data_IF_905686840600
#
_entry.id   IF_905686840600
#
_cell.length_a   1.000
_cell.length_b   1.000
_cell.length_c   1.000
_cell.angle_alpha   90.00
_cell.angle_beta   90.00
_cell.angle_gamma   90.00
#
_symmetry.space_group_name_H-M   'P 1'
#
loop_
_entity.id
_entity.type
_entity.pdbx_description
1 polymer ?
#
# COMPACT_ATOMS: atom_id res chain seq x y z
N UNK A 1 -10.98 8.51 14.68
CA UNK A 1 -11.32 8.04 13.37
C UNK A 1 -12.60 8.27 13.46
N UNK A 2 -12.97 8.96 11.93
CA UNK A 2 -14.47 9.03 11.50
C UNK A 2 -15.26 7.79 11.28
N UNK A 3 -16.44 7.27 12.26
CA UNK A 3 -16.70 6.42 11.67
C UNK A 3 -18.05 6.75 10.11
N UNK A 4 -18.24 6.12 9.38
CA UNK A 4 -19.33 6.38 8.55
C UNK A 4 -20.38 6.27 9.49
N UNK A 5 -21.24 7.09 9.66
CA UNK A 5 -22.71 7.13 10.48
C UNK A 5 -23.55 6.10 9.54
N UNK A 6 -24.01 5.97 8.45
CA UNK A 6 -24.32 4.72 7.85
C UNK A 6 -23.77 4.30 6.59
N UNK A 7 -22.85 2.99 7.07
CA UNK A 7 -22.13 2.12 6.08
C UNK A 7 -23.48 1.15 4.96
N UNK A 8 -24.47 1.22 5.81
CA UNK A 8 -25.50 0.90 5.13
C UNK A 8 -25.56 1.73 3.58
N UNK A 9 -25.78 2.72 3.50
CA UNK A 9 -25.94 3.45 2.20
C UNK A 9 -25.08 2.78 0.61
N UNK A 10 -23.68 2.51 0.99
CA UNK A 10 -22.95 1.85 0.16
C UNK A 10 -23.62 0.26 -0.43
N UNK A 11 -23.85 -0.44 0.74
CA UNK A 11 -24.15 -1.94 0.22
C UNK A 11 -25.43 -1.52 -0.35
N UNK A 12 -26.69 -0.60 0.13
CA UNK A 12 -27.91 -0.73 -0.80
C UNK A 12 -27.42 -0.35 -2.26
N UNK A 13 -26.15 0.93 -2.57
CA UNK A 13 -26.09 0.91 -4.01
C UNK A 13 -25.48 0.16 -4.49
N UNK A 14 -24.72 -0.61 -3.78
CA UNK A 14 -24.04 -1.91 -4.38
C UNK A 14 -23.91 -2.92 -3.79
N UNK A 15 -25.20 -3.51 -4.23
CA UNK A 15 -25.43 -5.07 -3.51
C UNK A 15 -24.22 -5.97 -3.25
N UNK A 16 -23.74 -5.89 -4.18
CA UNK A 16 -22.17 -7.17 -4.06
C UNK A 16 -20.97 -6.79 -3.38
N UNK A 17 -21.21 -5.50 -3.31
CA UNK A 17 -19.71 -4.95 -1.57
C UNK A 17 -20.23 -5.98 -0.20
N UNK A 18 -19.51 -6.36 0.43
CA UNK A 18 -19.57 -6.98 1.86
C UNK A 18 -18.70 -6.26 2.60
N UNK A 19 -19.42 -5.38 3.64
CA UNK A 19 -18.23 -4.99 4.89
C UNK A 19 -17.98 -6.00 5.35
N UNK A 20 -16.58 -5.67 6.12
CA UNK A 20 -16.42 -6.56 6.91
C UNK A 20 -15.86 -5.30 7.80
N UNK A 21 -15.75 -6.33 9.17
CA UNK A 21 -16.15 -5.59 10.55
C UNK A 21 -13.86 -5.33 10.70
N UNK A 22 -13.74 -4.20 11.19
CA UNK A 22 -12.22 -3.94 11.89
C UNK A 22 -11.97 -3.77 13.48
N UNK A 23 -12.63 -5.16 14.03
CA UNK A 23 -12.49 -5.59 15.39
C UNK A 23 -11.00 -5.83 15.24
N UNK A 24 -10.59 -4.73 16.58
CA UNK A 24 -8.91 -4.90 17.01
C UNK A 24 -8.71 -6.37 17.25
N UNK A 25 -9.70 -7.26 18.26
CA UNK A 25 -9.37 -8.57 18.15
C UNK A 25 -8.31 -9.43 17.07
N UNK A 26 -8.71 -9.18 15.50
CA UNK A 26 -8.47 -9.17 14.32
C UNK A 26 -7.36 -9.17 14.15
N UNK A 27 -6.69 -7.93 14.82
CA UNK A 27 -4.99 -8.05 14.61
C UNK A 27 -4.15 -7.45 15.93
N UNK A 28 -5.13 -8.01 16.84
CA UNK A 28 -4.33 -8.38 18.10
C UNK A 28 -2.74 -8.69 19.01
N UNK A 29 -3.10 -9.72 18.46
CA UNK A 29 -1.59 -10.52 17.91
C UNK A 29 -0.40 -10.18 17.44
N UNK A 30 -1.12 -9.46 16.06
CA UNK A 30 0.08 -8.49 15.55
C UNK A 30 0.58 -7.63 16.13
N UNK A 31 -0.31 -6.91 16.73
CA UNK A 31 -0.33 -5.45 17.36
C UNK A 31 0.87 -5.66 18.63
N UNK A 32 0.80 -6.70 18.95
CA UNK A 32 1.41 -6.93 20.58
C UNK A 32 2.57 -7.59 20.21
N UNK A 33 3.02 -7.82 19.02
CA UNK A 33 4.25 -8.26 18.18
C UNK A 33 4.57 -6.98 17.75
N UNK A 34 4.36 -5.95 17.37
CA UNK A 34 5.33 -4.95 16.97
C UNK A 34 5.34 -4.02 18.16
N UNK A 35 4.50 -3.81 19.25
CA UNK A 35 4.67 -2.76 20.36
C UNK A 35 5.85 -3.28 21.08
N UNK A 36 6.93 -4.32 20.64
CA UNK A 36 7.95 -4.58 21.28
C UNK A 36 9.12 -3.62 20.10
N UNK A 37 8.86 -2.82 19.36
CA UNK A 37 9.34 -1.84 18.58
C UNK A 37 9.03 -0.47 18.95
N UNK A 38 10.03 0.81 18.52
CA UNK A 38 9.36 2.27 18.71
C UNK A 38 8.50 2.24 18.18
N UNK A 39 7.79 3.25 18.56
CA UNK A 39 6.06 3.59 17.63
C UNK A 39 7.19 4.81 17.17
N UNK A 40 6.89 4.64 15.93
CA UNK A 40 7.46 5.32 15.09
C UNK A 40 6.37 7.12 14.73
N UNK A 41 5.27 6.89 15.16
CA UNK A 41 4.80 8.39 14.89
C UNK A 41 4.57 9.21 16.13
N UNK A 42 4.55 8.44 17.56
CA UNK A 42 4.79 9.02 19.01
C UNK A 42 2.96 8.88 19.01
N UNK A 43 2.11 8.46 18.85
CA UNK A 43 0.85 8.47 18.20
C UNK A 43 0.37 7.61 19.12
N UNK A 44 0.87 6.93 20.32
CA UNK A 44 0.08 5.59 20.88
C UNK A 44 -0.34 4.34 20.00
N UNK A 45 0.81 4.05 19.05
CA UNK A 45 0.82 3.42 18.33
C UNK A 45 -0.69 3.56 17.28
N UNK A 46 -1.20 4.45 17.30
CA UNK A 46 -2.53 4.77 16.68
C UNK A 46 -2.01 4.35 14.81
N UNK A 47 -1.39 4.77 14.56
CA UNK A 47 -0.97 4.61 13.13
C UNK A 47 -0.42 3.23 13.05
N UNK A 48 0.28 2.22 13.78
CA UNK A 48 0.47 0.99 13.90
C UNK A 48 -0.84 0.14 13.74
N UNK A 49 -2.03 0.84 14.56
CA UNK A 49 -2.99 -0.31 14.61
C UNK A 49 -3.77 0.00 13.12
N UNK A 50 -4.00 1.41 12.58
CA UNK A 50 -4.52 1.52 11.68
C UNK A 50 -3.63 1.06 10.29
N UNK A 51 -2.52 1.14 10.39
CA UNK A 51 -1.61 0.22 9.70
C UNK A 51 -2.16 -1.69 9.30
N UNK A 52 -1.88 -2.09 10.53
CA UNK A 52 -2.42 -3.60 10.64
C UNK A 52 -3.92 -3.98 10.03
N UNK A 53 -4.85 -2.79 10.37
CA UNK A 53 -5.91 -3.01 9.70
C UNK A 53 -6.15 -3.09 8.37
N UNK A 54 -5.10 -1.95 7.47
CA UNK A 54 -4.96 -2.15 6.38
C UNK A 54 -4.71 -3.20 5.75
N UNK A 55 -3.31 -3.73 6.28
CA UNK A 55 -2.69 -4.59 6.10
C UNK A 55 -3.48 -6.39 5.54
N UNK A 56 -4.80 -6.36 6.91
CA UNK A 56 -5.75 -7.22 6.95
C UNK A 56 -6.61 -7.04 5.88
N UNK A 57 -6.71 -5.45 5.41
CA UNK A 57 -7.75 -5.43 4.36
C UNK A 57 -7.79 -6.15 3.17
N UNK A 58 -6.00 -5.71 3.09
CA UNK A 58 -5.50 -5.83 1.66
C UNK A 58 -5.23 -7.33 1.56
N UNK A 59 -4.52 -7.44 2.36
CA UNK A 59 -4.63 -9.48 2.33
C UNK A 59 -5.75 -9.87 1.74
N UNK A 60 -6.73 -9.47 2.30
CA UNK A 60 -8.37 -10.36 2.52
C UNK A 60 -8.78 -10.37 0.53
N UNK A 61 -8.99 -9.30 0.25
CA UNK A 61 -8.55 -8.35 -1.30
C UNK A 61 -7.78 -9.08 -1.93
N UNK A 62 -6.77 -9.16 -1.53
CA UNK A 62 -5.61 -9.89 -2.21
C UNK A 62 -6.02 -11.09 -2.99
N UNK A 63 -6.74 -12.04 -1.67
CA UNK A 63 -7.05 -13.82 -2.00
C UNK A 63 -7.95 -13.61 -2.53
N UNK A 64 -8.95 -12.78 -2.46
CA UNK A 64 -10.18 -12.52 -3.42
C UNK A 64 -9.77 -12.27 -4.88
N UNK A 65 -9.16 -11.67 -5.09
CA UNK A 65 -8.92 -11.29 -6.55
C UNK A 65 -7.78 -12.21 -7.15
N UNK A 66 -7.17 -12.86 -6.62
CA UNK A 66 -6.52 -14.16 -7.15
C UNK A 66 -6.97 -15.17 -7.19
N UNK A 67 -8.31 -15.08 -7.15
CA UNK A 67 -9.33 -16.48 -7.45
C UNK A 67 -9.75 -16.27 -9.12
N UNK A 68 -9.64 -15.38 -9.46
CA UNK A 68 -10.05 -15.12 -10.92
C UNK A 68 -8.76 -14.18 -11.46
N UNK A 69 -8.24 -14.76 -12.35
CA UNK A 69 -6.75 -14.47 -12.85
C UNK A 69 -6.79 -13.33 -14.03
N UNK A 70 -6.16 -12.50 -13.83
CA UNK A 70 -6.36 -11.02 -14.55
C UNK A 70 -4.84 -10.53 -15.10
N UNK A 71 -4.89 -9.85 -15.90
CA UNK A 71 -3.76 -9.34 -16.76
C UNK A 71 -3.09 -8.31 -15.72
N UNK A 72 -3.82 -7.51 -14.99
CA UNK A 72 -3.65 -6.65 -14.32
C UNK A 72 -4.59 -6.42 -13.00
N UNK A 73 -3.53 -6.47 -11.60
CA UNK A 73 -3.98 -6.42 -10.42
C UNK A 73 -4.10 -4.80 -9.79
N UNK A 74 -5.39 -4.27 -9.81
CA UNK A 74 -5.46 -2.76 -9.28
C UNK A 74 -5.78 -2.45 -7.97
N UNK A 75 -5.08 -1.49 -6.98
CA UNK A 75 -5.16 -1.54 -5.65
C UNK A 75 -5.18 -0.29 -5.58
N UNK A 76 -6.51 0.23 -5.21
CA UNK A 76 -7.11 1.57 -4.93
C UNK A 76 -8.02 1.73 -3.70
N UNK A 77 -7.40 2.41 -3.14
CA UNK A 77 -7.65 3.26 -1.70
C UNK A 77 -9.06 4.08 -2.20
N UNK A 78 -10.14 3.51 -1.10
CA UNK A 78 -11.76 4.23 -1.47
C UNK A 78 -11.18 5.56 -0.95
N UNK A 79 -10.82 5.84 0.02
CA UNK A 79 -10.33 7.57 0.71
C UNK A 79 -9.54 8.53 -0.39
N UNK A 80 -9.65 8.18 -1.76
CA UNK A 80 -8.61 8.87 -2.88
C UNK A 80 -10.07 9.28 -3.80
N UNK A 81 -9.69 10.68 -4.28
CA UNK A 81 -10.14 11.06 -5.70
C UNK A 81 -9.11 11.12 -6.59
N UNK A 82 -9.39 10.23 -7.61
CA UNK A 82 -8.59 10.10 -8.89
C UNK A 82 -8.66 11.39 -9.76
N UNK A 83 -7.48 12.23 -9.65
CA UNK A 83 -7.46 13.25 -10.37
C UNK A 83 -7.22 13.37 -12.33
N UNK A 84 -6.23 12.47 -12.41
CA UNK A 84 -5.85 12.12 -13.72
C UNK A 84 -6.36 10.28 -13.90
N UNK A 85 -6.75 9.90 -15.26
CA UNK A 85 -7.31 8.75 -15.67
C UNK A 85 -6.21 7.90 -15.71
N UNK A 86 -6.23 6.59 -15.20
CA UNK A 86 -5.17 6.04 -14.73
C UNK A 86 -4.97 4.62 -16.13
N UNK A 87 -6.02 4.94 -16.82
CA UNK A 87 -5.59 4.71 -18.53
C UNK A 87 -4.10 4.47 -19.17
N UNK A 88 -3.54 5.48 -19.38
CA UNK A 88 -2.03 5.43 -19.77
C UNK A 88 -0.99 4.39 -19.01
N UNK A 89 -1.82 4.37 -17.31
CA UNK A 89 -0.66 3.58 -16.53
C UNK A 89 -0.90 1.86 -16.78
N UNK A 90 -2.22 1.78 -17.35
CA UNK A 90 -2.76 0.40 -18.16
C UNK A 90 -2.29 0.31 -18.82
N UNK A 91 -2.00 0.55 -20.41
CA UNK A 91 -1.60 0.42 -21.55
C UNK A 91 0.03 0.33 -21.27
N UNK A 92 0.74 1.00 -20.30
CA UNK A 92 2.03 0.83 -20.09
C UNK A 92 2.45 -0.25 -19.30
N UNK A 93 1.32 -0.87 -18.63
CA UNK A 93 1.75 -1.97 -17.71
C UNK A 93 1.61 -3.53 -18.16
N UNK A 94 0.42 -3.01 -19.53
CA UNK A 94 0.45 -4.28 -20.21
C UNK A 94 1.71 -4.78 -21.52
N UNK A 95 1.82 -2.91 -21.68
CA UNK A 95 2.64 -3.62 -23.15
C UNK A 95 4.40 -4.08 -22.70
N UNK A 96 4.38 -4.32 -21.15
CA UNK A 96 6.14 -5.13 -20.99
C UNK A 96 5.22 -6.00 -20.40
N UNK A 97 5.45 -7.12 -20.55
CA UNK A 97 4.99 -8.31 -20.09
C UNK A 97 6.11 -8.74 -18.58
N UNK A 98 5.78 -9.06 -18.00
CA UNK A 98 6.60 -9.87 -16.57
C UNK A 98 6.03 -9.24 -15.28
N UNK A 99 6.18 -9.92 -14.51
CA UNK A 99 6.05 -9.71 -13.24
C UNK A 99 6.65 -7.90 -12.73
N UNK A 100 5.82 -7.09 -12.77
CA UNK A 100 6.37 -5.98 -12.13
C UNK A 100 5.07 -5.28 -11.01
N UNK A 101 5.52 -3.77 -10.51
CA UNK A 101 4.53 -3.13 -9.83
C UNK A 101 5.02 -1.59 -10.17
N UNK A 102 3.44 -1.15 -10.36
CA UNK A 102 3.52 0.33 -10.83
C UNK A 102 3.23 1.21 -9.74
N UNK A 103 3.82 2.18 -9.06
CA UNK A 103 3.17 3.19 -8.07
C UNK A 103 3.55 4.47 -8.09
N UNK A 104 3.25 5.61 -7.63
CA UNK A 104 3.17 6.74 -7.54
C UNK A 104 3.97 7.22 -7.57
N UNK A 105 4.50 8.49 -8.31
CA UNK A 105 6.12 9.27 -8.62
C UNK A 105 5.75 10.25 -7.10
N UNK A 106 4.85 10.66 -6.88
CA UNK A 106 4.68 12.05 -5.60
C UNK A 106 4.33 11.06 -4.59
N UNK A 107 4.94 12.04 -3.57
CA UNK A 107 4.78 12.04 -2.20
C UNK A 107 5.41 10.53 -1.09
N UNK A 108 6.52 10.32 -2.11
CA UNK A 108 7.34 9.09 -1.65
C UNK A 108 8.09 9.77 0.28
N UNK A 109 8.24 9.05 1.55
CA UNK A 109 8.37 9.04 2.44
C UNK A 109 9.10 7.92 2.81
N UNK A 110 10.61 8.26 2.04
CA UNK A 110 11.73 7.27 2.29
C UNK A 110 11.39 5.70 1.61
N UNK A 111 10.24 4.82 1.31
CA UNK A 111 9.82 3.71 0.24
C UNK A 111 9.21 4.36 -0.87
N UNK A 112 8.05 3.47 -1.11
CA UNK A 112 7.51 3.52 -1.81
C UNK A 112 5.79 4.06 -1.35
N UNK A 113 5.87 5.33 -2.62
CA UNK A 113 3.71 5.46 -2.01
C UNK A 113 2.92 4.08 -2.21
N UNK A 114 2.29 3.95 -1.12
CA UNK A 114 1.49 2.54 -0.91
C UNK A 114 -0.04 3.17 -1.43
N UNK A 115 -0.42 4.09 -1.60
CA UNK A 115 -2.01 4.58 -2.29
C UNK A 115 -2.85 4.17 -3.46
N UNK A 116 -1.98 4.01 -4.24
CA UNK A 116 -2.52 3.10 -5.73
C UNK A 116 -1.26 2.46 -5.83
N UNK A 117 -1.60 0.99 -6.65
CA UNK A 117 -0.57 0.62 -6.99
C UNK A 117 -1.58 -0.27 -7.89
N UNK A 118 -0.95 -0.50 -9.09
CA UNK A 118 -0.75 -1.68 -10.68
C UNK A 118 -0.16 -2.49 -10.53
N UNK A 119 -0.40 -3.72 -10.53
CA UNK A 119 0.18 -4.96 -10.82
C UNK A 119 0.16 -5.46 -11.39
N UNK A 120 1.01 -6.73 -12.56
CA UNK A 120 0.94 -6.95 -14.06
C UNK A 120 1.39 -8.74 -14.01
N UNK A 121 0.61 -9.08 -12.70
CA UNK A 121 0.90 -10.51 -12.41
C UNK A 121 0.50 -10.92 -11.11
N UNK A 122 -0.47 -11.98 -11.21
CA UNK A 122 -0.78 -12.93 -9.79
C UNK A 122 0.58 -12.92 -8.69
N UNK A 123 1.04 -13.13 -9.05
CA UNK A 123 2.54 -13.40 -8.26
C UNK A 123 3.12 -11.24 -7.63
N UNK A 124 2.77 -10.67 -8.80
CA UNK A 124 3.00 -9.09 -8.03
C UNK A 124 2.23 -8.81 -6.66
N UNK A 125 0.99 -9.09 -7.11
CA UNK A 125 -0.68 -9.04 -6.90
C UNK A 125 -0.23 -9.85 -5.49
N UNK A 126 0.04 -10.73 -5.11
CA UNK A 126 0.13 -11.58 -4.35
C UNK A 126 1.74 -10.70 -3.11
N UNK A 127 2.37 -10.71 -3.95
CA UNK A 127 3.55 -9.63 -2.94
C UNK A 127 3.30 -8.40 -2.35
N UNK A 128 2.13 -8.05 -3.55
CA UNK A 128 1.90 -6.36 -2.85
C UNK A 128 0.98 -6.42 -1.63
N UNK A 129 0.11 -7.53 -1.84
CA UNK A 129 -1.08 -7.89 -1.22
C UNK A 129 -0.87 -8.13 0.23
N UNK A 130 0.01 -9.45 0.29
CA UNK A 130 0.76 -10.13 1.45
C UNK A 130 2.08 -9.55 1.78
N UNK A 131 2.42 -7.95 1.70
CA UNK A 131 3.93 -7.53 2.15
C UNK A 131 3.82 -7.98 3.67
N UNK A 132 3.03 -8.02 4.55
CA UNK A 132 2.99 -8.24 5.84
C UNK A 132 4.20 -9.36 6.15
N UNK A 133 3.51 -10.42 5.45
CA UNK A 133 4.45 -11.81 5.68
C UNK A 133 5.33 -11.31 6.03
N UNK A 134 6.37 -10.23 5.44
CA UNK A 134 7.56 -9.65 5.59
C UNK A 134 8.12 -9.20 6.62
N UNK A 135 6.98 -8.45 7.50
CA UNK A 135 6.93 -7.47 8.54
C UNK A 135 8.13 -8.07 9.88
N UNK A 136 7.97 -9.01 10.21
CA UNK A 136 8.77 -9.43 11.33
C UNK A 136 9.90 -9.73 10.57
N UNK A 137 10.63 -9.78 9.59
CA UNK A 137 12.02 -9.64 9.25
C UNK A 137 12.46 -7.95 8.66
N UNK A 138 11.70 -7.45 8.28
CA UNK A 138 11.62 -5.98 8.42
C UNK A 138 12.07 -5.06 9.82
N UNK A 139 11.40 -5.25 10.36
CA UNK A 139 11.46 -5.38 11.92
C UNK A 139 12.96 -5.89 12.94
N UNK A 140 12.83 -7.06 12.61
CA UNK A 140 14.18 -7.78 13.42
C UNK A 140 15.60 -7.45 12.57
N UNK A 141 15.54 -6.91 11.40
CA UNK A 141 16.88 -6.59 10.68
C UNK A 141 17.45 -5.30 11.37
N UNK A 142 16.48 -4.13 11.71
CA UNK A 142 16.48 -3.22 12.24
C UNK A 142 15.91 -2.58 13.14
N UNK A 143 15.43 -3.12 14.16
CA UNK A 143 15.06 -2.39 15.14
C UNK A 143 13.75 -1.46 15.72
N UNK A 144 13.46 -0.85 14.16
CA UNK A 144 12.49 0.28 14.19
C UNK A 144 11.65 -0.03 14.01
N UNK A 145 10.07 0.74 14.10
CA UNK A 145 8.68 -0.01 13.66
C UNK A 145 8.13 0.20 12.98
N UNK A 146 7.18 -0.54 12.26
CA UNK A 146 7.03 -1.18 11.26
C UNK A 146 6.48 0.46 10.65
N UNK A 147 6.67 0.58 8.99
CA UNK A 147 5.98 1.56 8.07
C UNK A 147 5.90 1.62 6.33
N UNK A 148 4.41 1.51 6.41
CA UNK A 148 3.90 0.83 5.57
C UNK A 148 4.38 0.85 4.25
N UNK A 149 4.96 2.30 3.57
CA UNK A 149 5.66 3.00 2.15
C UNK A 149 7.34 2.20 2.52
N UNK A 150 8.07 2.04 3.58
CA UNK A 150 9.22 1.22 3.65
C UNK A 150 9.09 -0.19 3.75
N UNK A 151 8.11 -0.85 4.11
CA UNK A 151 7.73 -2.19 4.37
C UNK A 151 7.17 -2.45 2.54
N UNK A 152 6.92 -2.11 1.92
CA UNK A 152 6.58 -2.39 0.04
C UNK A 152 8.10 -2.07 -0.30
N UNK A 153 8.78 -1.22 -0.10
CA UNK A 153 9.78 -1.04 -0.36
C UNK A 153 11.26 -2.22 -0.59
N UNK A 154 11.06 -2.63 0.66
CA UNK A 154 11.76 -3.95 1.62
C UNK A 154 11.75 -5.07 0.88
N UNK A 155 10.34 -5.16 0.53
CA UNK A 155 9.44 -6.61 0.26
C UNK A 155 9.43 -6.30 -1.09
N UNK A 156 9.50 -5.14 -2.58
CA UNK A 156 9.40 -5.68 -3.92
C UNK A 156 11.33 -5.47 -3.77
N UNK A 157 12.14 -5.20 -3.16
CA UNK A 157 13.77 -5.21 -3.39
C UNK A 157 13.75 -6.77 -2.50
N UNK A 158 13.59 -7.54 -1.88
CA UNK A 158 13.82 -8.84 -1.16
C UNK A 158 13.57 -9.72 -1.94
N UNK A 159 12.32 -9.42 -2.94
CA UNK A 159 11.60 -10.36 -3.75
C UNK A 159 12.41 -10.12 -5.02
N UNK A 160 12.97 -9.24 -5.73
CA UNK A 160 13.46 -8.65 -6.66
C UNK A 160 12.49 -8.59 -7.61
N UNK A 161 10.98 -7.71 -7.18
CA UNK A 161 10.25 -7.19 -8.13
C UNK A 161 10.54 -6.14 -8.37
N UNK A 162 10.38 -5.53 -9.55
CA UNK A 162 10.57 -4.38 -10.24
C UNK A 162 9.41 -3.22 -9.78
N UNK A 163 9.57 -2.19 -9.52
CA UNK A 163 9.17 -1.13 -9.47
C UNK A 163 9.14 -0.03 -10.59
N UNK A 164 7.38 0.70 -10.88
CA UNK A 164 7.34 1.27 -12.14
C UNK A 164 6.55 2.85 -11.18
N UNK A 165 7.32 3.67 -11.57
CA UNK A 165 6.48 4.82 -11.21
C UNK A 165 5.92 5.37 -12.00
N UNK A 166 4.42 5.92 -12.06
CA UNK A 166 3.85 6.82 -12.73
C UNK A 166 3.45 8.65 -12.65
N UNK A 167 3.24 9.25 -12.90
CA UNK A 167 2.48 10.40 -12.05
C UNK A 167 1.20 11.01 -12.05
N UNK A 168 0.28 9.86 -12.57
CA UNK A 168 -1.20 10.18 -12.15
C UNK A 168 -1.47 10.01 -10.68
N UNK A 169 -2.37 11.08 -10.65
CA UNK A 169 -2.35 11.81 -9.46
C UNK A 169 -3.41 11.42 -8.62
N UNK A 170 -3.42 11.51 -7.54
CA UNK A 170 -5.13 11.26 -6.48
C UNK A 170 -5.25 11.87 -5.03
N UNK A 171 -5.91 12.38 -4.51
CA UNK A 171 -5.68 13.18 -3.66
C UNK A 171 -6.76 12.52 -2.40
N UNK A 172 -6.83 12.81 -0.93
CA UNK A 172 -7.09 12.07 0.02
C UNK A 172 -8.14 12.73 0.31
N UNK A 173 -9.37 12.24 0.32
CA UNK A 173 -11.10 12.59 0.77
C UNK A 173 -11.13 12.62 1.70
N UNK A 174 -11.31 13.06 3.18
CA UNK A 174 -11.97 13.07 4.33
C UNK A 174 -13.99 12.83 4.47
N UNK A 175 -13.11 12.12 5.73
CA UNK A 175 -15.20 11.87 6.07
C UNK A 175 -16.34 12.82 5.79
N UNK A 176 -15.43 14.38 5.96
CA UNK A 176 -16.64 15.67 5.23
C UNK A 176 -16.55 15.93 3.71
N UNK A 177 -16.14 14.93 3.06
CA UNK A 177 -16.04 15.57 1.90
C UNK A 177 -14.51 16.79 1.37
N UNK A 178 -14.42 16.50 2.28
CA UNK A 178 -13.18 17.72 2.07
C UNK A 178 -11.28 16.84 1.45
N UNK A 179 -11.07 17.61 0.68
CA UNK A 179 -9.92 17.27 -0.51
C UNK A 179 -8.71 17.43 0.18
N UNK A 180 -7.93 16.68 1.00
CA UNK A 180 -6.25 17.32 1.12
C UNK A 180 -5.40 17.54 -0.07
N UNK A 181 -5.04 19.12 0.26
CA UNK A 181 -4.26 19.73 -0.94
C UNK A 181 -2.69 18.43 -0.83
N UNK A 182 -2.38 17.72 -1.67
CA UNK A 182 -1.33 16.92 -1.63
C UNK A 182 -0.18 17.70 -2.57
N UNK A 183 0.88 17.36 -2.28
CA UNK A 183 2.39 17.89 -2.96
C UNK A 183 2.61 17.09 -4.40
N UNK A 184 2.10 16.73 -5.39
CA UNK A 184 2.45 15.93 -6.40
C UNK A 184 3.96 16.36 -7.18
N UNK A 185 4.84 17.01 -6.77
CA UNK A 185 5.96 17.42 -6.87
C UNK A 185 6.88 15.84 -7.28
N UNK A 186 7.42 15.62 -8.27
CA UNK A 186 8.12 14.60 -8.77
C UNK A 186 10.00 14.70 -8.27
N UNK A 187 10.08 14.41 -6.90
CA UNK A 187 11.18 14.56 -6.30
C UNK A 187 12.37 13.23 -7.16
N UNK A 188 12.91 13.84 -8.36
CA UNK A 188 13.57 12.68 -8.98
C UNK A 188 15.13 12.26 -8.90
N UNK A 189 15.79 12.89 -7.41
CA UNK A 189 16.23 12.52 -6.78
C UNK A 189 16.10 11.65 -5.78
N UNK A 190 15.13 11.79 -5.11
CA UNK A 190 14.73 9.98 -4.42
C UNK A 190 13.96 9.39 -5.32
N UNK A 191 13.25 9.87 -6.24
CA UNK A 191 12.82 8.39 -7.07
C UNK A 191 14.08 7.17 -7.50
N UNK A 192 15.22 8.65 -7.71
CA UNK A 192 16.38 7.42 -8.56
C UNK A 192 17.48 6.76 -7.34
N UNK A 193 17.80 7.22 -6.10
CA UNK A 193 18.13 6.93 -4.96
C UNK A 193 17.09 5.62 -4.17
N UNK A 194 15.85 5.71 -4.80
CA UNK A 194 14.46 4.54 -4.12
C UNK A 194 14.92 3.37 -5.07
N UNK A 195 15.01 3.34 -6.43
CA UNK A 195 15.26 2.67 -7.64
C UNK A 195 16.64 2.27 -7.55
N UNK A 196 17.53 2.61 -7.29
CA UNK A 196 19.17 2.08 -6.84
C UNK A 196 19.03 1.42 -5.43
N UNK A 197 18.57 1.72 -4.50
CA UNK A 197 18.42 0.97 -3.36
C UNK A 197 17.75 -0.40 -3.13
N UNK A 198 16.70 -0.21 -4.44
CA UNK A 198 15.54 -1.23 -4.32
C UNK A 198 16.68 -2.53 -4.96
N UNK A 199 17.43 -2.19 -5.64
CA UNK A 199 18.76 -3.06 -6.70
C UNK A 199 19.19 -3.50 -5.58
N UNK A 200 20.22 -2.47 -5.24
CA UNK A 200 21.81 -2.68 -4.22
C UNK A 200 21.46 -3.27 -3.05
N UNK A 201 20.67 -2.58 -2.37
CA UNK A 201 20.84 -2.76 -1.16
C UNK A 201 19.05 -3.03 -0.67
N UNK A 202 18.12 -3.73 -0.65
CA UNK A 202 16.76 -3.46 0.06
C UNK A 202 16.59 -3.47 1.26
N UNK A 203 17.65 -4.23 2.17
CA UNK A 203 17.91 -4.13 3.83
C UNK A 203 17.76 -2.74 4.43
N UNK A 204 18.28 -1.54 3.40
CA UNK A 204 18.65 -0.41 4.11
C UNK A 204 17.51 -0.10 3.86
N UNK A 205 16.01 -0.47 3.28
CA UNK A 205 14.63 0.11 3.74
C UNK A 205 14.16 0.14 5.13
N UNK A 206 15.06 -1.26 5.56
CA UNK A 206 14.88 -1.20 7.21
C UNK A 206 15.43 0.28 7.72
N UNK A 207 16.57 0.19 7.47
CA UNK A 207 17.18 1.69 7.44
C UNK A 207 16.54 2.83 7.68
#
# INVERSE_FOLDING_TARGET
MGQIAEPNAIIHRFPDISLRSQADDEIAGELEFYKRYPDRWDDDYASLRNLLHQQKSLQAGTKLALTDPADLYVFLRPDLVYLDSLHPVFARALARPGPAIHTPAWLTCRGLNDRIAITTSGRSADIYGSRMKFGPSFVGEYGRGLHSERLLAYTLGTQRIPNRFFPERAARCRIGGQTVDEDFTIKWRVKARTLARLQLAPSSFAK
#
